data_IF_783364539871
#
_entry.id   IF_783364539871
#
_cell.length_a   1.000
_cell.length_b   1.000
_cell.length_c   1.000
_cell.angle_alpha   90.00
_cell.angle_beta   90.00
_cell.angle_gamma   90.00
#
_symmetry.space_group_name_H-M   'P 1'
#
loop_
_entity.id
_entity.type
_entity.pdbx_description
1 polymer ?
#
# COMPACT_ATOMS: atom_id res chain seq x y z
N UNK A 1 -19.47 22.46 10.70
CA UNK A 1 -19.09 21.16 9.80
C UNK A 1 -18.00 21.91 9.47
N UNK A 2 -16.57 21.76 9.18
CA UNK A 2 -15.60 21.62 9.23
C UNK A 2 -15.19 21.94 7.46
N UNK A 3 -15.29 23.04 7.07
CA UNK A 3 -15.37 22.80 4.98
C UNK A 3 -13.79 22.11 4.91
N UNK A 4 -13.80 21.26 4.08
CA UNK A 4 -12.92 20.42 3.54
C UNK A 4 -11.82 21.46 2.43
N UNK A 5 -10.49 21.55 3.03
CA UNK A 5 -9.97 22.86 2.61
C UNK A 5 -9.58 21.78 1.07
N UNK A 6 -9.80 22.28 0.09
CA UNK A 6 -8.78 21.90 -0.81
C UNK A 6 -7.48 22.57 -1.50
N UNK A 7 -5.99 22.38 -1.69
CA UNK A 7 -5.07 22.61 -2.56
C UNK A 7 -4.69 22.33 -3.48
N UNK A 8 -4.42 22.73 -4.58
CA UNK A 8 -4.09 22.34 -5.87
C UNK A 8 -2.96 23.11 -6.37
N UNK A 9 -1.59 22.65 -6.20
CA UNK A 9 -0.78 22.84 -6.95
C UNK A 9 -0.39 22.68 -8.48
N UNK A 10 0.24 23.86 -9.01
CA UNK A 10 0.36 24.41 -10.71
C UNK A 10 1.76 24.65 -11.12
N UNK A 11 2.25 24.06 -12.18
CA UNK A 11 3.42 24.32 -12.48
C UNK A 11 3.49 26.23 -13.11
N UNK A 12 4.58 26.64 -14.03
CA UNK A 12 4.72 27.85 -14.52
C UNK A 12 3.79 28.11 -15.54
N UNK A 13 3.86 27.16 -16.25
CA UNK A 13 2.27 26.95 -17.72
C UNK A 13 0.93 26.08 -17.17
N UNK A 14 0.84 26.63 -15.99
CA UNK A 14 -0.80 26.13 -14.93
C UNK A 14 -1.31 24.86 -15.47
N UNK A 15 -0.21 23.59 -15.81
CA UNK A 15 -0.32 22.08 -16.02
C UNK A 15 -0.74 21.81 -14.13
N UNK A 16 -1.46 20.71 -14.03
CA UNK A 16 -1.66 20.01 -12.60
C UNK A 16 -0.63 19.53 -12.04
N UNK A 17 0.29 19.45 -11.17
CA UNK A 17 1.44 18.88 -10.65
C UNK A 17 0.93 17.86 -9.17
N UNK A 18 0.03 18.33 -7.96
CA UNK A 18 -0.70 17.89 -6.90
C UNK A 18 -1.67 18.23 -6.67
N UNK A 19 -2.64 17.53 -5.83
CA UNK A 19 -3.87 18.39 -5.27
C UNK A 19 -3.73 17.51 -3.55
N UNK A 20 -4.46 18.35 -3.07
CA UNK A 20 -4.62 17.80 -1.26
C UNK A 20 -5.67 18.30 -1.12
N UNK A 21 -6.53 17.71 -0.41
CA UNK A 21 -8.09 17.55 -0.11
C UNK A 21 -7.94 16.60 1.36
N UNK A 22 -8.33 17.68 2.53
CA UNK A 22 -8.99 17.02 3.96
C UNK A 22 -10.14 16.58 3.30
N UNK A 23 -10.10 15.25 4.13
CA UNK A 23 -10.89 14.25 4.92
C UNK A 23 -11.72 14.94 5.74
N UNK A 24 -12.71 14.44 6.18
CA UNK A 24 -14.04 14.81 7.13
C UNK A 24 -12.84 14.34 8.34
N UNK A 25 -12.49 15.73 9.37
CA UNK A 25 -11.69 15.53 10.38
C UNK A 25 -10.24 15.63 10.68
N UNK A 26 -9.74 15.95 9.18
CA UNK A 26 -8.58 16.47 9.19
C UNK A 26 -8.54 18.08 9.61
N UNK A 27 -7.16 18.12 10.16
CA UNK A 27 -6.87 19.50 10.57
C UNK A 27 -5.76 20.59 9.52
N UNK A 28 -6.56 20.59 8.61
CA UNK A 28 -5.31 21.68 7.69
C UNK A 28 -4.58 20.70 6.69
N UNK A 29 -4.96 20.40 5.85
CA UNK A 29 -3.82 20.09 4.86
C UNK A 29 -2.32 21.04 4.52
N UNK A 30 -0.95 20.51 4.52
CA UNK A 30 0.04 20.86 4.65
C UNK A 30 0.57 21.56 3.34
N UNK A 31 1.35 22.15 3.51
CA UNK A 31 2.04 22.96 2.14
C UNK A 31 2.98 22.00 1.53
N UNK A 32 3.12 22.04 0.23
CA UNK A 32 3.82 21.28 -0.46
C UNK A 32 5.02 22.06 -0.69
N UNK A 33 6.07 21.83 -0.24
CA UNK A 33 7.34 22.58 -0.55
C UNK A 33 8.22 22.19 -0.94
N UNK A 34 8.33 21.28 -1.99
CA UNK A 34 9.11 21.10 -3.48
C UNK A 34 8.33 19.96 -4.59
N UNK A 35 8.85 19.58 -5.88
CA UNK A 35 8.77 18.63 -6.76
C UNK A 35 9.94 19.13 -7.02
N UNK A 36 10.75 17.88 -6.83
CA UNK A 36 12.04 17.83 -7.46
C UNK A 36 12.08 16.64 -9.04
N UNK A 37 12.34 17.43 -9.97
CA UNK A 37 12.41 16.60 -10.94
C UNK A 37 13.98 15.82 -11.44
N UNK A 38 14.20 14.92 -11.67
CA UNK A 38 15.74 14.16 -11.53
C UNK A 38 15.97 13.87 -13.22
N UNK A 39 17.32 13.99 -13.37
CA UNK A 39 18.26 13.68 -14.69
C UNK A 39 17.66 12.65 -15.66
N UNK A 40 17.46 11.78 -14.46
CA UNK A 40 17.76 10.16 -15.27
C UNK A 40 16.68 9.31 -14.12
N UNK A 41 16.06 8.46 -14.97
CA UNK A 41 15.04 7.47 -13.88
C UNK A 41 15.76 7.19 -12.72
N UNK A 42 15.46 7.61 -11.94
CA UNK A 42 15.94 7.31 -10.28
C UNK A 42 15.99 5.93 -9.46
N UNK A 43 16.51 5.26 -8.91
CA UNK A 43 16.23 4.45 -8.24
C UNK A 43 16.39 4.65 -6.55
N UNK A 44 15.39 3.62 -5.80
CA UNK A 44 15.55 3.51 -4.01
C UNK A 44 15.73 1.72 -3.76
N UNK A 45 16.40 1.84 -3.06
CA UNK A 45 16.95 -0.04 -2.89
C UNK A 45 16.55 -0.52 -4.34
N UNK A 46 16.97 -0.29 -5.47
CA UNK A 46 16.75 -0.83 -7.05
C UNK A 46 15.52 -1.00 -7.45
N UNK A 47 14.79 -0.64 -6.95
CA UNK A 47 12.94 0.06 -7.42
C UNK A 47 13.45 1.47 -8.02
N UNK A 48 13.00 1.00 -9.42
CA UNK A 48 13.08 2.73 -10.40
C UNK A 48 11.87 3.30 -10.28
N UNK A 49 11.59 4.92 -9.89
CA UNK A 49 10.44 5.58 -9.68
C UNK A 49 10.27 6.83 -11.12
N UNK A 50 9.75 7.17 -11.03
CA UNK A 50 9.59 8.33 -11.78
C UNK A 50 10.52 9.40 -11.38
N UNK A 51 10.79 10.32 -12.34
CA UNK A 51 11.76 11.27 -12.39
C UNK A 51 11.16 12.37 -11.52
N UNK A 52 9.82 12.48 -10.88
CA UNK A 52 9.61 13.64 -10.00
C UNK A 52 9.57 12.83 -8.63
N UNK A 53 9.79 13.78 -7.59
CA UNK A 53 9.59 13.35 -6.63
C UNK A 53 8.95 14.40 -5.57
N UNK A 54 7.70 13.79 -4.83
CA UNK A 54 6.88 14.97 -3.90
C UNK A 54 6.90 15.08 -2.67
N UNK A 55 7.48 16.24 -1.89
CA UNK A 55 7.77 16.38 -0.68
C UNK A 55 6.77 17.51 -0.36
N UNK A 56 5.68 16.33 0.36
CA UNK A 56 4.45 16.85 1.15
C UNK A 56 5.17 17.42 2.45
N UNK A 57 4.90 18.79 3.27
CA UNK A 57 5.27 19.22 4.45
C UNK A 57 3.80 19.70 5.05
N UNK A 58 4.00 18.70 6.15
CA UNK A 58 3.05 19.34 6.56
C UNK A 58 2.61 20.27 7.86
N UNK A 59 1.82 21.25 7.43
CA UNK A 59 1.63 22.24 8.80
C UNK A 59 1.41 22.01 9.45
N UNK A 60 0.90 21.00 10.25
CA UNK A 60 0.77 20.16 11.62
C UNK A 60 0.62 19.28 11.76
N UNK A 61 1.65 18.41 12.17
CA UNK A 61 1.46 17.10 12.01
C UNK A 61 0.42 16.13 13.14
N UNK A 62 -0.42 16.42 13.03
CA UNK A 62 -1.41 15.97 13.87
C UNK A 62 -2.82 15.55 12.94
N UNK A 63 -3.44 14.20 13.26
CA UNK A 63 -4.94 13.61 12.77
C UNK A 63 -5.23 14.17 11.43
N UNK A 64 -4.04 13.87 10.37
CA UNK A 64 -4.00 14.02 8.99
C UNK A 64 -4.94 13.10 8.36
N UNK A 65 -6.20 13.11 7.89
CA UNK A 65 -6.74 12.16 7.31
C UNK A 65 -6.85 12.79 5.60
N UNK A 66 -6.05 12.52 4.61
CA UNK A 66 -5.47 13.56 3.53
C UNK A 66 -5.61 12.88 2.23
N UNK A 67 -6.36 13.00 1.58
CA UNK A 67 -6.43 12.58 0.05
C UNK A 67 -5.23 13.46 -0.58
N UNK A 68 -4.48 12.48 -1.08
CA UNK A 68 -2.95 13.34 -1.99
C UNK A 68 -3.77 12.90 -3.58
N UNK A 69 -3.63 13.47 -4.60
CA UNK A 69 -3.79 13.57 -6.05
C UNK A 69 -2.73 14.11 -6.43
N UNK A 70 -1.57 12.75 -7.28
CA UNK A 70 -0.40 13.14 -7.87
C UNK A 70 -0.70 13.27 -9.62
N UNK A 71 -0.24 13.99 -10.22
CA UNK A 71 -0.95 14.08 -11.76
C UNK A 71 0.44 13.61 -12.53
N UNK A 72 -0.03 13.25 -13.61
CA UNK A 72 1.20 12.73 -14.70
C UNK A 72 0.74 12.70 -16.17
N UNK A 73 1.50 12.96 -17.00
CA UNK A 73 1.37 13.12 -18.29
C UNK A 73 1.22 11.61 -18.84
N UNK A 74 0.81 11.24 -19.76
CA UNK A 74 1.11 10.28 -20.94
C UNK A 74 3.13 9.93 -21.09
N UNK A 75 3.36 11.01 -21.39
CA UNK A 75 4.61 11.31 -21.45
C UNK A 75 5.65 10.35 -20.07
N UNK A 76 5.37 11.05 -19.07
CA UNK A 76 6.05 10.43 -18.17
C UNK A 76 5.74 9.24 -18.03
N UNK A 77 4.87 8.31 -18.05
CA UNK A 77 4.69 7.08 -17.93
C UNK A 77 5.74 6.31 -19.25
N UNK A 78 5.43 7.13 -20.37
CA UNK A 78 6.63 6.50 -21.63
C UNK A 78 8.29 6.90 -21.28
N UNK A 79 8.33 7.80 -20.65
CA UNK A 79 9.74 7.50 -19.67
C UNK A 79 10.13 6.84 -18.99
N UNK A 80 9.17 6.49 -18.26
CA UNK A 80 9.05 5.39 -17.23
C UNK A 80 9.78 4.11 -17.58
N UNK A 81 8.66 4.00 -18.62
CA UNK A 81 9.28 2.54 -19.57
C UNK A 81 9.63 2.68 -20.19
N UNK A 82 10.53 3.40 -20.64
CA UNK A 82 11.85 3.35 -22.02
C UNK A 82 12.82 3.19 -20.93
N UNK A 83 12.84 2.75 -19.40
CA UNK A 83 14.10 3.23 -18.56
C UNK A 83 13.76 2.11 -16.87
N UNK A 84 12.53 1.63 -16.93
CA UNK A 84 12.30 0.91 -16.07
C UNK A 84 12.73 -0.57 -15.55
N UNK A 85 13.72 -1.10 -16.83
CA UNK A 85 14.42 -2.34 -16.86
C UNK A 85 13.47 -3.58 -16.40
N UNK A 86 13.85 -4.27 -15.60
CA UNK A 86 13.03 -5.75 -15.06
C UNK A 86 11.20 -4.92 -14.90
N UNK A 87 10.95 -3.98 -14.42
CA UNK A 87 9.81 -3.46 -13.69
C UNK A 87 8.47 -3.62 -14.44
N UNK A 88 7.47 -3.88 -13.68
CA UNK A 88 6.07 -3.92 -14.94
C UNK A 88 6.16 -1.86 -15.32
N UNK A 89 5.60 -2.46 -17.12
CA UNK A 89 5.75 -0.81 -17.67
C UNK A 89 4.11 -0.41 -16.39
N UNK A 90 3.83 1.09 -17.28
CA UNK A 90 3.03 1.75 -16.80
C UNK A 90 1.87 2.01 -17.52
N UNK A 91 0.50 2.24 -18.32
CA UNK A 91 -0.30 2.59 -18.93
C UNK A 91 0.30 3.10 -20.02
N UNK A 92 0.02 2.72 -21.47
CA UNK A 92 0.79 3.46 -23.26
C UNK A 92 -0.40 4.00 -23.40
N UNK A 93 -1.54 3.66 -23.07
CA UNK A 93 -2.86 4.81 -23.86
C UNK A 93 -3.25 5.43 -22.05
N UNK A 94 -3.68 6.66 -22.61
CA UNK A 94 -4.46 7.60 -22.07
C UNK A 94 -5.94 6.82 -22.19
N UNK A 95 -5.93 6.03 -21.31
CA UNK A 95 -7.19 5.12 -20.76
C UNK A 95 -7.76 3.91 -19.33
N UNK A 96 -8.15 4.24 -18.25
CA UNK A 96 -8.46 3.94 -16.96
C UNK A 96 -8.54 2.28 -17.26
N UNK A 97 -9.09 1.86 -18.26
CA UNK A 97 -9.32 0.34 -18.64
C UNK A 97 -8.10 -0.41 -18.95
N UNK A 98 -6.85 0.65 -19.09
CA UNK A 98 -5.06 -0.63 -19.60
C UNK A 98 -5.12 -1.27 -18.46
N UNK A 99 -4.90 -2.41 -19.04
CA UNK A 99 -3.99 -3.80 -17.54
C UNK A 99 -3.41 -3.37 -16.83
N UNK A 100 -2.19 -2.20 -17.44
CA UNK A 100 -1.00 -1.94 -16.85
C UNK A 100 -1.88 -0.96 -15.80
N UNK A 101 -2.72 -0.12 -15.64
CA UNK A 101 -2.90 0.53 -14.76
C UNK A 101 -2.85 -0.45 -13.19
N UNK A 102 -3.08 -1.58 -13.15
CA UNK A 102 -2.92 -2.56 -12.31
C UNK A 102 -1.07 -2.45 -11.69
N UNK A 103 -0.47 -2.56 -12.44
CA UNK A 103 0.94 -2.02 -12.06
C UNK A 103 1.45 -1.14 -11.35
N UNK A 104 0.67 -0.09 -11.42
CA UNK A 104 1.30 1.37 -10.55
C UNK A 104 1.29 1.38 -8.88
N UNK A 105 2.18 1.47 -8.48
CA UNK A 105 2.34 1.91 -7.06
C UNK A 105 2.90 2.99 -6.95
N UNK A 106 3.13 3.61 -5.47
CA UNK A 106 3.93 4.55 -5.05
C UNK A 106 4.30 4.45 -4.03
N UNK A 107 5.67 4.88 -4.15
CA UNK A 107 6.90 4.88 -2.96
C UNK A 107 6.02 6.43 -2.34
N UNK A 108 6.56 5.58 -1.04
CA UNK A 108 5.96 6.86 0.57
C UNK A 108 7.24 6.38 1.39
N UNK A 109 7.89 7.77 1.44
CA UNK A 109 9.47 7.53 2.31
C UNK A 109 9.28 8.82 3.27
N UNK A 110 9.07 8.07 4.81
CA UNK A 110 9.23 9.11 6.04
C UNK A 110 10.18 9.87 6.16
N UNK A 111 9.97 10.29 7.49
CA UNK A 111 11.01 11.17 7.62
C UNK A 111 12.49 10.87 8.21
N UNK A 112 12.18 9.36 8.82
CA UNK A 112 13.10 8.34 8.90
C UNK A 112 14.26 7.61 7.87
N UNK A 113 13.50 7.96 6.97
CA UNK A 113 13.81 7.56 5.57
C UNK A 113 13.89 6.06 4.95
N UNK A 114 12.33 5.58 6.15
CA UNK A 114 11.98 4.24 5.80
C UNK A 114 10.66 4.60 4.76
N UNK A 115 10.82 3.85 3.77
CA UNK A 115 9.69 3.52 2.53
C UNK A 115 8.39 2.24 2.74
N UNK A 116 8.11 2.83 1.95
CA UNK A 116 6.82 1.90 1.87
C UNK A 116 5.92 2.04 0.41
N UNK A 117 5.68 0.84 -0.05
CA UNK A 117 4.39 1.06 -0.85
C UNK A 117 2.56 1.25 -1.12
N UNK A 118 2.37 1.81 -1.57
CA UNK A 118 1.29 2.22 -1.59
C UNK A 118 -0.06 1.48 -3.16
N UNK A 119 -1.08 1.04 -2.69
CA UNK A 119 -1.77 1.00 -4.11
C UNK A 119 -2.62 2.40 -4.03
N UNK A 120 -2.21 3.02 -5.07
CA UNK A 120 -3.48 4.08 -5.06
C UNK A 120 -4.44 3.77 -6.21
N UNK A 121 -5.81 4.60 -6.15
CA UNK A 121 -6.88 4.29 -7.47
C UNK A 121 -6.03 5.12 -8.55
N UNK A 122 -6.16 5.28 -9.61
CA UNK A 122 -5.68 5.17 -10.68
C UNK A 122 -7.12 5.83 -11.48
N UNK A 123 -7.01 7.08 -12.13
CA UNK A 123 -7.89 7.80 -13.64
C UNK A 123 -6.66 8.43 -14.15
N UNK A 124 -7.80 7.97 -15.61
CA UNK A 124 -7.46 8.93 -16.61
C UNK A 124 -8.39 10.29 -17.00
N UNK A 125 -7.88 11.36 -17.21
CA UNK A 125 -8.33 12.65 -16.97
C UNK A 125 -8.52 12.78 -18.61
N UNK A 126 -9.24 12.79 -19.67
CA UNK A 126 -9.18 13.07 -20.92
C UNK A 126 -9.61 14.57 -21.27
N UNK A 127 -9.95 15.13 -19.99
CA UNK A 127 -10.20 16.83 -20.70
C UNK A 127 -8.88 17.37 -20.18
N UNK A 128 -7.98 16.62 -19.14
CA UNK A 128 -6.95 17.59 -18.73
C UNK A 128 -5.42 16.86 -19.61
N UNK A 129 -5.99 15.75 -20.30
CA UNK A 129 -4.85 14.88 -20.70
C UNK A 129 -3.70 14.16 -19.43
N UNK A 130 -3.94 13.88 -18.44
CA UNK A 130 -3.11 13.40 -17.43
C UNK A 130 -4.01 12.13 -17.03
N UNK A 131 -3.13 11.61 -16.08
CA UNK A 131 -3.21 10.62 -15.37
C UNK A 131 -3.64 10.85 -14.08
N UNK A 132 -4.08 10.62 -12.97
CA UNK A 132 -4.56 11.12 -11.63
C UNK A 132 -4.13 9.97 -10.80
N UNK A 133 -3.33 9.79 -9.77
CA UNK A 133 -3.10 8.71 -9.09
C UNK A 133 -2.88 9.73 -7.54
N UNK A 134 -4.36 8.91 -7.30
CA UNK A 134 -4.65 9.40 -5.72
C UNK A 134 -4.78 8.24 -4.65
N UNK A 135 -4.55 8.33 -3.18
CA UNK A 135 -4.26 8.04 -1.83
C UNK A 135 -4.54 8.24 -1.03
N UNK A 136 -5.00 7.66 0.15
CA UNK A 136 -4.56 8.49 1.48
C UNK A 136 -3.58 8.53 2.49
N UNK A 137 -3.16 9.50 3.25
CA UNK A 137 -1.94 9.33 4.21
C UNK A 137 -2.48 10.10 5.38
N UNK A 138 -2.13 9.66 6.83
CA UNK A 138 -2.21 9.94 7.57
C UNK A 138 -0.82 10.65 8.23
N UNK A 139 -0.03 10.54 7.48
CA UNK A 139 1.53 11.69 7.88
C UNK A 139 1.89 12.01 6.01
N UNK A 140 2.32 13.42 6.12
CA UNK A 140 2.89 13.82 5.14
C UNK A 140 4.33 13.62 4.79
N UNK A 141 4.80 12.92 3.90
CA UNK A 141 6.06 11.97 3.63
C UNK A 141 6.39 12.82 2.17
N UNK A 142 7.42 11.78 1.82
CA UNK A 142 8.00 12.01 0.42
C UNK A 142 6.95 11.05 -0.86
N UNK A 143 6.75 11.05 -1.92
CA UNK A 143 6.09 10.34 -2.67
C UNK A 143 6.64 10.60 -4.09
N UNK A 144 6.53 9.53 -4.97
CA UNK A 144 7.11 9.16 -6.42
C UNK A 144 6.22 7.82 -6.49
N UNK A 145 6.09 7.89 -8.39
CA UNK A 145 5.33 6.73 -8.77
C UNK A 145 6.21 5.39 -9.07
N UNK A 146 5.42 4.19 -8.91
CA UNK A 146 7.04 3.23 -9.33
C UNK A 146 5.82 1.93 -9.52
N UNK A 147 6.47 0.96 -10.27
CA UNK A 147 5.88 0.38 -10.86
C UNK A 147 5.64 -1.69 -10.00
N UNK A 148 4.94 -1.96 -9.92
CA UNK A 148 5.14 -3.77 -9.20
C UNK A 148 6.51 -4.20 -9.63
N UNK A 149 7.08 -4.34 -8.69
CA UNK A 149 8.54 -5.15 -8.66
C UNK A 149 8.20 -7.11 -9.40
N UNK A 150 8.90 -7.55 -10.65
CA UNK A 150 8.42 -8.61 -10.78
C UNK A 150 8.62 -9.91 -9.40
N UNK A 151 9.79 -9.59 -8.60
CA UNK A 151 10.59 -10.35 -7.79
C UNK A 151 9.95 -9.98 -6.00
N UNK A 152 9.46 -8.68 -6.05
CA UNK A 152 9.27 -8.28 -4.55
C UNK A 152 7.19 -8.04 -4.32
N UNK A 153 6.88 -7.70 -5.57
CA UNK A 153 5.34 -7.79 -5.34
C UNK A 153 4.25 -8.54 -6.21
N UNK A 154 4.73 -9.99 -6.11
CA UNK A 154 3.62 -11.05 -6.26
C UNK A 154 3.84 -10.76 -4.45
N UNK A 155 2.93 -10.89 -4.25
CA UNK A 155 2.08 -10.83 -3.02
C UNK A 155 2.01 -12.89 -3.18
N UNK A 156 3.14 -13.53 -2.60
CA UNK A 156 3.28 -15.07 -2.77
C UNK A 156 2.13 -15.70 -2.63
N UNK A 157 0.74 -15.32 -2.30
CA UNK A 157 -1.06 -15.85 -1.94
C UNK A 157 -1.65 -14.04 -2.06
N UNK A 158 -2.71 -14.27 -2.62
CA UNK A 158 -3.78 -13.48 -2.51
C UNK A 158 -4.50 -14.23 -1.64
N UNK A 159 -4.96 -13.69 -0.73
CA UNK A 159 -5.52 -13.74 0.73
C UNK A 159 -7.26 -13.30 0.48
N UNK A 160 -8.02 -14.41 0.54
CA UNK A 160 -9.41 -13.64 0.53
C UNK A 160 -10.04 -13.31 1.09
N UNK A 161 -9.73 -14.06 2.62
CA UNK A 161 -10.43 -13.64 3.40
C UNK A 161 -9.21 -13.74 4.94
N UNK A 162 -9.92 -13.28 6.19
CA UNK A 162 -9.01 -13.17 7.23
C UNK A 162 -10.23 -13.01 8.35
N UNK A 163 -10.17 -13.26 9.29
CA UNK A 163 -11.40 -13.31 10.33
C UNK A 163 -10.69 -14.29 11.59
N UNK A 164 -11.85 -14.03 12.84
CA UNK A 164 -12.02 -15.00 13.15
C UNK A 164 -13.45 -14.53 14.51
N UNK A 165 -13.21 -15.98 15.44
CA UNK A 165 -14.50 -16.20 16.16
C UNK A 165 -14.03 -16.28 17.39
N UNK A 166 -14.73 -15.85 18.47
CA UNK A 166 -14.42 -16.20 20.08
C UNK A 166 -14.84 -17.48 20.77
N UNK A 167 -14.20 -18.37 21.04
CA UNK A 167 -14.68 -20.08 21.85
C UNK A 167 -14.50 -19.67 23.20
N UNK A 168 -15.12 -20.53 23.51
CA UNK A 168 -15.00 -20.63 25.20
C UNK A 168 -13.90 -20.34 26.15
N UNK A 169 -12.31 -21.23 25.73
CA UNK A 169 -11.54 -20.59 26.25
C UNK A 169 -9.67 -20.19 25.11
N UNK A 170 -10.66 -20.12 23.88
CA UNK A 170 -9.42 -19.36 23.31
C UNK A 170 -10.13 -18.52 21.92
N UNK A 171 -9.40 -18.25 21.05
CA UNK A 171 -9.71 -17.19 19.69
C UNK A 171 -9.47 -18.56 18.63
N UNK A 172 -10.35 -18.66 18.16
CA UNK A 172 -10.06 -19.52 16.45
C UNK A 172 -9.78 -18.36 15.46
N UNK A 173 -9.10 -18.37 14.56
CA UNK A 173 -8.58 -17.82 13.16
C UNK A 173 -8.61 -18.80 12.00
N UNK A 174 -9.22 -17.98 10.89
CA UNK A 174 -9.30 -18.25 9.68
C UNK A 174 -8.40 -17.44 8.69
N UNK A 175 -8.34 -17.70 7.73
CA UNK A 175 -8.06 -17.88 6.23
C UNK A 175 -7.62 -18.56 5.39
N UNK A 176 -8.74 -18.08 3.89
CA UNK A 176 -8.37 -18.52 2.61
C UNK A 176 -6.99 -17.72 1.52
N UNK A 177 -6.47 -18.43 1.28
CA UNK A 177 -5.33 -18.44 0.18
C UNK A 177 -6.39 -18.32 -0.87
N UNK A 178 -6.29 -17.64 -2.38
CA UNK A 178 -6.84 -18.20 -3.26
C UNK A 178 -6.15 -18.92 -4.23
N UNK A 179 -4.59 -19.15 -4.40
CA UNK A 179 -3.48 -19.14 -4.72
C UNK A 179 -2.03 -19.07 -3.69
N UNK A 180 -1.10 -19.90 -3.64
CA UNK A 180 0.26 -19.66 -3.42
C UNK A 180 1.37 -19.68 -4.65
N UNK A 181 2.14 -18.63 -4.65
CA UNK A 181 3.18 -19.08 -5.10
C UNK A 181 4.84 -18.57 -4.53
N UNK A 182 5.35 -19.68 -4.47
CA UNK A 182 6.72 -19.11 -3.03
C UNK A 182 6.24 -19.37 -2.00
N UNK A 183 4.94 -19.29 -1.48
CA UNK A 183 4.66 -19.49 0.12
C UNK A 183 5.65 -20.54 0.86
N UNK A 184 5.98 -19.79 2.15
CA UNK A 184 6.82 -20.38 3.34
C UNK A 184 5.56 -21.04 4.31
N UNK A 185 5.63 -19.94 4.55
CA UNK A 185 4.46 -19.69 6.27
C UNK A 185 3.88 -18.57 5.84
N UNK A 186 2.79 -19.07 6.66
CA UNK A 186 1.92 -17.89 7.54
C UNK A 186 2.45 -17.32 9.40
N UNK A 187 2.55 -16.33 9.32
CA UNK A 187 2.81 -15.98 11.01
C UNK A 187 1.62 -15.08 11.30
N UNK A 188 1.10 -15.42 12.65
CA UNK A 188 0.05 -14.93 13.02
C UNK A 188 0.40 -14.10 14.44
N UNK A 189 -0.06 -13.09 14.35
CA UNK A 189 0.46 -12.16 15.65
C UNK A 189 -1.04 -11.58 16.38
N UNK A 190 -0.51 -10.76 17.54
CA UNK A 190 -1.67 -10.65 18.47
C UNK A 190 -1.52 -9.41 19.03
N UNK A 191 -2.19 -9.13 19.26
CA UNK A 191 -2.57 -7.12 20.47
C UNK A 191 -3.32 -7.62 21.13
N UNK A 192 -3.59 -7.04 22.15
CA UNK A 192 -4.82 -6.27 23.19
C UNK A 192 -4.74 -4.90 22.92
N UNK A 193 -3.80 -3.73 22.25
CA UNK A 193 -3.95 -2.34 22.19
C UNK A 193 -3.34 -2.02 20.65
N UNK A 194 -3.86 -2.57 20.00
CA UNK A 194 -3.79 -2.76 18.38
C UNK A 194 -2.83 -2.03 17.78
N UNK A 195 -1.81 -1.99 18.81
CA UNK A 195 -0.53 -0.84 18.45
C UNK A 195 0.43 -2.05 18.74
N UNK A 196 0.70 -2.59 19.71
CA UNK A 196 2.03 -3.55 19.72
C UNK A 196 2.23 -5.06 19.84
N UNK A 197 1.69 -5.83 18.63
CA UNK A 197 1.74 -6.79 18.09
C UNK A 197 2.66 -8.02 18.78
N UNK A 198 2.69 -9.23 19.31
CA UNK A 198 3.60 -10.32 19.49
C UNK A 198 3.05 -11.78 18.38
N UNK A 199 4.12 -12.18 17.93
CA UNK A 199 4.08 -13.29 17.09
C UNK A 199 3.47 -14.72 18.16
N UNK A 200 2.35 -15.23 17.93
CA UNK A 200 1.60 -16.32 18.29
C UNK A 200 1.83 -17.47 17.72
N UNK A 201 1.39 -17.50 16.23
CA UNK A 201 1.51 -19.01 15.98
C UNK A 201 2.31 -18.76 14.23
N UNK A 202 2.82 -19.77 14.00
CA UNK A 202 3.21 -19.78 12.86
C UNK A 202 2.70 -21.65 11.89
N UNK A 203 2.65 -21.06 10.87
CA UNK A 203 1.90 -22.27 10.14
C UNK A 203 2.36 -22.11 8.92
N UNK A 204 3.23 -23.40 8.41
CA UNK A 204 3.73 -23.61 7.32
C UNK A 204 2.79 -24.05 6.08
N UNK A 205 2.91 -23.44 5.16
CA UNK A 205 1.96 -23.05 3.78
C UNK A 205 1.78 -25.09 3.77
N UNK A 206 0.41 -25.12 3.28
CA UNK A 206 -0.62 -26.15 2.73
C UNK A 206 -0.22 -26.55 1.15
N UNK A 207 -0.03 -25.60 0.87
CA UNK A 207 0.91 -25.77 -0.89
C UNK A 207 1.90 -26.69 -0.95
N UNK A 208 2.20 -27.66 -1.77
CA UNK A 208 2.99 -28.67 -1.80
C UNK A 208 4.39 -27.52 -2.79
N UNK A 209 5.38 -27.37 -2.15
CA UNK A 209 6.39 -26.63 -2.39
C UNK A 209 6.02 -25.42 -2.53
N UNK A 210 5.32 -24.47 -1.67
CA UNK A 210 4.68 -23.66 -1.81
C UNK A 210 4.06 -22.78 -2.76
N UNK A 211 3.73 -23.86 -3.79
CA UNK A 211 2.72 -23.22 -4.68
C UNK A 211 1.82 -23.82 -4.95
N UNK A 212 0.59 -23.39 -5.31
CA UNK A 212 -0.70 -23.82 -5.33
C UNK A 212 -1.72 -22.85 -6.50
N UNK A 213 -2.23 -23.03 -7.27
CA UNK A 213 -3.27 -22.37 -8.32
C UNK A 213 -4.57 -22.51 -7.56
N UNK A 214 -4.84 -23.49 -6.63
CA UNK A 214 -6.22 -23.58 -5.40
C UNK A 214 -6.51 -23.30 -4.50
N UNK A 215 -7.48 -22.84 -3.94
CA UNK A 215 -7.72 -22.02 -2.76
C UNK A 215 -7.75 -22.81 -1.78
N UNK A 216 -6.49 -22.55 -0.84
CA UNK A 216 -6.27 -23.60 0.63
C UNK A 216 -6.72 -22.69 1.77
N UNK A 217 -7.44 -23.83 2.84
CA UNK A 217 -8.40 -22.75 3.79
C UNK A 217 -7.48 -23.18 5.23
N UNK A 218 -7.14 -22.44 5.69
CA UNK A 218 -6.48 -22.23 7.44
C UNK A 218 -6.84 -22.23 8.07
N UNK A 219 -6.93 -22.58 9.33
CA UNK A 219 -7.24 -21.98 10.65
C UNK A 219 -6.57 -22.37 12.10
N UNK A 220 -6.45 -21.72 12.77
CA UNK A 220 -5.29 -21.81 14.10
C UNK A 220 -6.33 -21.37 15.08
N UNK A 221 -5.45 -21.87 16.48
CA UNK A 221 -5.89 -21.33 17.88
C UNK A 221 -5.37 -20.69 18.24
N UNK A 222 -5.75 -19.25 19.00
CA UNK A 222 -4.82 -18.51 19.82
C UNK A 222 -5.55 -19.09 21.25
N UNK A 223 -4.60 -20.06 22.42
CA UNK A 223 -5.48 -20.30 23.57
C UNK A 223 -5.17 -19.49 24.35
N UNK A 224 -6.00 -18.90 25.16
CA UNK A 224 -5.83 -18.09 26.75
C UNK A 224 -6.11 -16.47 25.71
N UNK A 225 -6.95 -16.41 25.37
CA UNK A 225 -6.92 -14.51 24.99
C UNK A 225 -7.18 -13.69 25.74
N UNK A 226 -6.68 -12.68 26.37
CA UNK A 226 -6.75 -11.91 26.90
C UNK A 226 -8.23 -11.02 27.03
N UNK A 227 -8.50 -11.15 28.47
CA UNK A 227 -9.66 -10.29 28.01
C UNK A 227 -9.87 -8.84 28.00
N UNK A 228 -10.86 -8.60 27.24
CA UNK A 228 -11.04 -7.53 26.34
C UNK A 228 -10.49 -7.78 24.90
N UNK A 229 -10.32 -6.63 24.08
CA UNK A 229 -10.25 -6.55 22.55
C UNK A 229 -9.01 -7.18 22.30
N UNK A 230 -9.16 -8.22 21.25
CA UNK A 230 -8.39 -8.59 20.78
C UNK A 230 -7.78 -8.35 19.25
N UNK A 231 -6.66 -8.65 19.05
CA UNK A 231 -6.51 -7.93 17.66
C UNK A 231 -5.43 -8.75 17.03
N UNK A 232 -5.62 -9.11 15.81
CA UNK A 232 -4.74 -10.44 15.22
C UNK A 232 -4.03 -9.63 13.59
N UNK A 233 -3.35 -9.74 13.53
CA UNK A 233 -2.66 -9.46 12.22
C UNK A 233 -1.52 -10.90 11.17
N UNK A 234 -1.96 -11.35 10.31
CA UNK A 234 -1.76 -12.15 9.46
C UNK A 234 -0.13 -11.47 8.74
N UNK A 235 0.51 -12.15 8.66
CA UNK A 235 1.62 -11.72 8.34
C UNK A 235 1.75 -13.36 7.24
N UNK A 236 2.39 -13.10 5.77
CA UNK A 236 2.95 -13.89 4.92
C UNK A 236 4.41 -13.95 4.68
N UNK A 237 4.91 -15.36 4.43
CA UNK A 237 6.36 -15.05 4.16
C UNK A 237 6.70 -15.99 2.99
N UNK A 238 7.59 -16.02 1.98
CA UNK A 238 7.94 -16.43 0.80
C UNK A 238 9.35 -17.53 1.48
N UNK A 239 9.63 -18.72 0.32
CA UNK A 239 10.73 -19.20 0.57
C UNK A 239 12.24 -18.56 0.75
N UNK A 240 12.30 -17.14 0.47
CA UNK A 240 13.06 -16.26 0.51
C UNK A 240 13.26 -15.57 1.74
N UNK A 241 12.58 -16.00 2.27
CA UNK A 241 11.99 -15.03 4.08
C UNK A 241 11.83 -13.65 3.86
N UNK A 242 10.97 -13.15 2.49
CA UNK A 242 10.40 -11.92 2.46
C UNK A 242 9.37 -11.91 2.87
N UNK A 243 8.64 -10.85 3.65
CA UNK A 243 7.36 -10.74 4.30
C UNK A 243 6.35 -9.79 3.92
N UNK A 244 5.08 -9.35 4.14
CA UNK A 244 3.81 -9.08 4.05
C UNK A 244 2.97 -8.97 4.69
N UNK A 245 2.52 -8.10 5.36
CA UNK A 245 1.17 -8.27 6.15
C UNK A 245 0.01 -7.77 5.45
N UNK A 246 -0.59 -8.73 5.39
CA UNK A 246 -2.30 -8.91 5.37
C UNK A 246 -3.00 -7.63 5.94
N UNK A 247 -3.70 -6.61 4.60
CA UNK A 247 -4.45 -5.66 5.09
C UNK A 247 -5.28 -5.59 6.38
N UNK A 248 -6.32 -6.54 6.44
CA UNK A 248 -7.41 -6.97 7.42
C UNK A 248 -6.27 -6.95 8.61
N UNK A 249 -7.25 -6.35 9.62
CA UNK A 249 -7.02 -7.12 11.30
C UNK A 249 -8.46 -7.69 11.70
N UNK A 250 -8.15 -8.77 12.31
CA UNK A 250 -9.35 -9.48 12.97
C UNK A 250 -9.44 -9.13 14.18
N UNK A 251 -10.51 -8.72 14.42
CA UNK A 251 -10.77 -8.34 16.51
C UNK A 251 -11.52 -8.76 16.58
N UNK A 252 -11.70 -9.27 18.03
CA UNK A 252 -12.24 -10.50 18.25
C UNK A 252 -12.44 -9.68 19.66
N UNK A 253 -13.83 -9.57 20.36
CA UNK A 253 -14.24 -8.60 21.79
C UNK A 253 -14.10 -10.30 22.68
N UNK A 254 -13.39 -10.27 23.91
CA UNK A 254 -13.52 -11.56 25.27
C UNK A 254 -13.49 -11.03 26.33
N UNK A 255 -15.36 -10.90 26.63
CA UNK A 255 -15.95 -10.43 27.69
C UNK A 255 -16.42 -12.09 28.26
#
# INVERSE_FOLDING_TARGET
MSESTFIQFIDAECNRICAIEDLPGGNAPGQVFAVTVENALPTINGQPYTSRWFNLIPTINQNLSTRVSLFFTLEDFVNYNAANGPFRDFPLVGNAADPAVSNIRVIAVDLNNQWSLIQPQVNWDAIFNHWEIRFQVSTMQRYALTSINPDTFSVPAQLVDFWGQKLATSDELFWTSSQEKNVAEYRLYHSTDNANYSLIKTLVSKAPGGNSTQPLNYKTLHVNPKPGHNYYKLQLVDQNNTTWFHSKIASIPVW
#
